data_IF_966409962161
#
_entry.id   IF_966409962161
#
_cell.length_a   1.000
_cell.length_b   1.000
_cell.length_c   1.000
_cell.angle_alpha   90.00
_cell.angle_beta   90.00
_cell.angle_gamma   90.00
#
_symmetry.space_group_name_H-M   'P 1'
#
loop_
_entity.id
_entity.type
_entity.pdbx_description
1 polymer ?
#
# COMPACT_ATOMS: atom_id res chain seq x y z
N UNK A 1 -5.13 -2.33 -4.41
CA UNK A 1 -5.72 -3.94 -4.96
C UNK A 1 -6.06 -4.81 -4.07
N UNK A 2 -6.60 -6.10 -4.71
CA UNK A 2 -7.45 -7.15 -3.82
C UNK A 2 -6.86 -7.45 -2.82
N UNK A 3 -7.37 -7.64 -1.33
CA UNK A 3 -6.71 -8.55 -0.56
C UNK A 3 -5.99 -9.57 -1.00
N UNK A 4 -7.27 -10.21 -1.54
CA UNK A 4 -6.43 -11.81 -1.64
C UNK A 4 -6.62 -11.74 -3.58
N UNK A 5 -5.57 -11.49 -4.00
CA UNK A 5 -6.29 -11.74 -5.65
C UNK A 5 -5.66 -13.12 -6.07
N UNK A 6 -6.00 -14.08 -4.93
CA UNK A 6 -6.02 -15.60 -5.62
C UNK A 6 -7.91 -15.60 -5.90
N UNK A 7 -8.56 -15.22 -5.07
CA UNK A 7 -9.81 -15.35 -4.83
C UNK A 7 -10.86 -14.17 -4.89
N UNK A 8 -10.29 -12.96 -4.88
CA UNK A 8 -10.88 -12.02 -5.44
C UNK A 8 -11.27 -11.42 -6.78
N UNK A 9 -11.87 -10.34 -7.01
CA UNK A 9 -12.00 -10.67 -8.90
C UNK A 9 -12.55 -8.79 -8.77
N UNK A 10 -11.94 -8.38 -9.69
CA UNK A 10 -12.71 -6.76 -10.00
C UNK A 10 -13.69 -6.73 -10.40
N UNK A 11 -14.56 -5.60 -10.03
CA UNK A 11 -16.41 -5.95 -10.80
C UNK A 11 -16.24 -4.20 -10.84
N UNK A 12 -16.23 -4.18 -12.50
CA UNK A 12 -16.50 -5.04 -13.57
C UNK A 12 -14.54 -5.52 -13.44
N UNK A 13 -14.70 -6.88 -14.17
CA UNK A 13 -13.14 -7.38 -14.31
C UNK A 13 -12.42 -6.70 -15.49
N UNK A 14 -11.02 -6.39 -15.34
CA UNK A 14 -10.44 -5.66 -15.69
C UNK A 14 -9.67 -6.96 -16.73
N UNK A 15 -9.49 -7.29 -18.19
CA UNK A 15 -9.67 -8.54 -19.20
C UNK A 15 -7.69 -8.17 -18.99
N UNK A 16 -7.97 -9.86 -19.00
CA UNK A 16 -6.05 -9.93 -19.11
C UNK A 16 -5.82 -9.65 -20.57
N UNK A 17 -4.74 -9.28 -20.94
CA UNK A 17 -4.14 -9.50 -22.47
C UNK A 17 -4.69 -7.38 -23.34
N UNK A 18 -5.99 -6.75 -22.45
CA UNK A 18 -6.47 -5.88 -23.08
C UNK A 18 -4.78 -4.58 -22.62
N UNK A 19 -4.43 -4.00 -23.86
CA UNK A 19 -3.15 -3.16 -24.05
C UNK A 19 -3.79 -1.76 -23.45
N UNK A 20 -5.30 -0.97 -23.44
CA UNK A 20 -5.29 0.01 -23.21
C UNK A 20 -5.71 -0.14 -21.54
N UNK A 21 -5.63 0.84 -21.12
CA UNK A 21 -6.07 1.07 -20.16
C UNK A 21 -7.43 2.06 -19.75
N UNK A 22 -8.12 2.70 -20.66
CA UNK A 22 -9.28 3.65 -20.94
C UNK A 22 -10.22 2.75 -19.89
N UNK A 23 -10.02 1.09 -19.56
CA UNK A 23 -11.18 0.89 -18.34
C UNK A 23 -10.71 1.32 -16.80
N UNK A 24 -9.84 1.70 -16.42
CA UNK A 24 -8.79 2.23 -15.40
C UNK A 24 -9.28 3.19 -14.82
N UNK A 25 -8.35 4.05 -13.73
CA UNK A 25 -8.70 5.09 -13.39
C UNK A 25 -10.00 5.20 -12.95
N UNK A 26 -10.73 6.85 -12.77
CA UNK A 26 -12.00 7.32 -12.36
C UNK A 26 -13.19 6.38 -13.27
N UNK A 27 -12.88 5.71 -14.62
CA UNK A 27 -13.92 4.51 -15.31
C UNK A 27 -13.85 3.68 -14.30
N UNK A 28 -13.29 2.71 -13.30
CA UNK A 28 -13.54 1.52 -12.59
C UNK A 28 -13.88 2.02 -11.24
N UNK A 29 -14.90 1.22 -10.73
CA UNK A 29 -15.03 2.05 -9.19
C UNK A 29 -14.32 1.76 -8.35
N UNK A 30 -13.86 0.63 -7.85
CA UNK A 30 -12.48 -0.06 -7.24
C UNK A 30 -11.40 0.60 -7.27
N UNK A 31 -10.67 1.42 -8.59
CA UNK A 31 -9.30 1.69 -8.74
C UNK A 31 -9.74 3.12 -8.27
N UNK A 32 -10.83 3.57 -8.87
CA UNK A 32 -11.60 5.25 -8.65
C UNK A 32 -11.40 5.37 -6.57
N UNK A 33 -12.00 4.17 -5.80
CA UNK A 33 -11.73 4.36 -5.00
C UNK A 33 -10.14 4.67 -4.07
N UNK A 34 -9.44 3.93 -4.68
CA UNK A 34 -7.75 4.13 -4.82
C UNK A 34 -6.87 5.04 -4.91
N UNK A 35 -7.39 5.77 -6.32
CA UNK A 35 -6.88 7.29 -6.98
C UNK A 35 -7.72 8.40 -5.97
N UNK A 36 -8.99 7.99 -5.05
CA UNK A 36 -9.45 9.35 -4.31
C UNK A 36 -8.21 10.54 -3.71
N UNK A 37 -8.23 11.02 -3.56
CA UNK A 37 -7.48 11.60 -2.60
C UNK A 37 -7.98 11.65 -1.05
N UNK A 38 -7.40 11.23 -0.36
CA UNK A 38 -7.69 10.68 1.19
C UNK A 38 -8.71 11.96 1.56
N UNK A 39 -8.54 13.19 1.25
CA UNK A 39 -9.51 14.69 2.04
C UNK A 39 -10.88 14.49 1.73
N UNK A 40 -11.33 12.99 0.51
CA UNK A 40 -12.07 12.66 -0.06
C UNK A 40 -12.92 11.84 0.14
N UNK A 41 -12.14 11.14 0.73
CA UNK A 41 -12.81 9.54 1.67
C UNK A 41 -13.82 9.02 2.04
N UNK A 42 -14.12 10.02 2.74
CA UNK A 42 -15.49 10.04 3.41
C UNK A 42 -16.58 10.61 2.25
N UNK A 43 -16.52 11.65 1.87
CA UNK A 43 -17.62 11.73 0.73
C UNK A 43 -17.43 10.63 -0.17
N UNK A 44 -16.44 9.74 -0.92
CA UNK A 44 -16.35 9.09 -1.41
C UNK A 44 -17.32 7.69 -0.88
N UNK A 45 -16.76 7.17 0.08
CA UNK A 45 -17.62 6.72 0.88
C UNK A 45 -19.26 6.26 0.70
N UNK A 46 -19.74 7.80 1.35
CA UNK A 46 -20.81 8.24 1.17
C UNK A 46 -21.88 8.32 -0.52
N UNK A 47 -20.99 8.41 -1.42
CA UNK A 47 -21.23 8.54 -2.46
C UNK A 47 -20.65 7.49 -3.84
N UNK A 48 -19.60 6.91 -3.85
CA UNK A 48 -18.97 6.26 -4.77
C UNK A 48 -18.86 6.60 -6.00
N UNK A 49 -20.20 6.24 -6.58
CA UNK A 49 -20.70 6.85 -8.33
C UNK A 49 -20.73 7.96 -8.14
N UNK A 50 -21.27 9.13 -7.73
CA UNK A 50 -21.49 10.36 -7.69
C UNK A 50 -19.61 11.54 -7.30
N UNK A 51 -19.07 10.45 -6.76
CA UNK A 51 -17.82 10.71 -6.97
C UNK A 51 -16.65 10.64 -7.89
N UNK A 52 -16.87 9.41 -8.11
CA UNK A 52 -16.09 8.98 -9.41
C UNK A 52 -16.25 9.98 -10.42
N UNK A 53 -18.05 9.96 -10.74
CA UNK A 53 -18.15 10.87 -11.60
C UNK A 53 -17.61 12.06 -11.80
N UNK A 54 -17.45 13.17 -10.42
CA UNK A 54 -16.95 14.44 -10.99
C UNK A 54 -15.56 14.06 -10.86
N UNK A 55 -14.63 13.39 -10.08
CA UNK A 55 -13.09 13.21 -10.57
C UNK A 55 -13.29 12.87 -12.41
N UNK A 56 -13.73 11.68 -12.70
CA UNK A 56 -13.68 11.46 -14.13
C UNK A 56 -14.15 12.38 -15.25
N UNK A 57 -14.90 13.86 -15.04
CA UNK A 57 -15.34 14.57 -15.80
C UNK A 57 -14.46 16.36 -15.36
N UNK A 58 -13.89 15.89 -14.39
CA UNK A 58 -12.99 16.98 -13.69
C UNK A 58 -14.13 18.30 -12.76
N UNK A 59 -15.23 18.15 -12.52
CA UNK A 59 -15.68 19.12 -11.24
C UNK A 59 -15.05 19.27 -10.40
N UNK A 60 -14.39 17.61 -10.01
CA UNK A 60 -14.04 17.58 -8.37
C UNK A 60 -12.07 17.63 -8.96
N UNK A 61 -11.35 18.45 -9.00
CA UNK A 61 -9.94 18.66 -9.28
C UNK A 61 -9.10 17.07 -8.59
N UNK A 62 -8.24 16.10 -8.62
CA UNK A 62 -7.84 15.38 -8.34
C UNK A 62 -6.03 15.75 -8.42
N UNK A 63 -6.24 17.22 -7.60
CA UNK A 63 -4.13 17.73 -7.39
C UNK A 63 -3.83 16.69 -6.56
N UNK A 64 -2.12 17.29 -6.36
CA UNK A 64 -1.10 17.10 -5.05
C UNK A 64 -1.40 17.50 -3.63
N UNK A 65 -2.73 18.28 -3.84
CA UNK A 65 -2.91 18.79 -2.32
C UNK A 65 -3.80 17.53 -1.28
N UNK A 66 -3.50 16.09 -1.73
CA UNK A 66 -3.91 15.09 -0.80
C UNK A 66 -3.35 14.05 -1.42
N UNK A 67 -2.82 13.41 -1.22
CA UNK A 67 -2.03 11.87 -1.17
C UNK A 67 -3.65 10.77 -1.80
N UNK A 68 -3.42 10.27 -3.22
CA UNK A 68 -4.33 9.06 -3.06
C UNK A 68 -4.41 8.17 -2.41
N UNK A 69 -5.67 7.72 -1.68
CA UNK A 69 -6.20 6.75 -1.34
C UNK A 69 -5.08 5.45 -0.95
N UNK A 70 -4.23 4.62 -2.04
CA UNK A 70 -3.99 3.87 -2.18
C UNK A 70 -2.73 3.44 -1.43
N UNK A 71 -1.93 5.07 -0.85
CA UNK A 71 -0.85 5.58 -0.23
C UNK A 71 -1.13 4.78 0.95
N UNK A 72 -2.69 4.51 1.27
CA UNK A 72 -2.79 4.19 3.16
C UNK A 72 -3.74 2.57 2.92
N UNK A 73 -2.93 1.77 4.18
CA UNK A 73 -3.51 0.62 4.12
C UNK A 73 -5.57 0.63 5.00
N UNK A 74 -6.61 0.09 4.01
CA UNK A 74 -7.48 0.60 4.21
C UNK A 74 -8.17 -0.25 5.75
N UNK A 75 -7.24 -1.19 6.05
CA UNK A 75 -7.70 -2.27 7.42
C UNK A 75 -7.40 -0.90 8.80
N UNK A 76 -6.17 -0.41 8.62
CA UNK A 76 -4.82 0.52 9.37
C UNK A 76 -5.72 1.96 9.85
N UNK A 77 -6.43 2.55 8.16
CA UNK A 77 -7.06 3.50 7.72
C UNK A 77 -7.68 4.02 9.72
N UNK A 78 -7.54 5.24 10.04
CA UNK A 78 -8.11 6.14 11.27
C UNK A 78 -8.72 7.34 10.60
N UNK A 79 -10.00 8.16 10.77
CA UNK A 79 -10.04 8.90 9.92
C UNK A 79 -9.44 10.68 10.62
N UNK A 80 -9.09 10.36 12.62
CA UNK A 80 -8.37 11.08 12.94
C UNK A 80 -6.90 10.51 12.99
N UNK A 81 -6.24 9.73 12.20
CA UNK A 81 -4.65 9.31 12.43
C UNK A 81 -4.11 8.42 11.21
N UNK A 82 -4.47 9.16 9.80
CA UNK A 82 -3.89 8.44 8.89
C UNK A 82 -2.36 7.84 9.01
N UNK A 83 -1.39 8.08 9.82
CA UNK A 83 -0.13 7.60 10.10
C UNK A 83 0.19 6.44 9.76
N UNK A 84 -0.81 6.06 11.23
CA UNK A 84 -0.36 4.88 10.96
C UNK A 84 -0.35 3.54 9.60
N UNK A 85 -1.52 3.57 9.39
CA UNK A 85 -1.97 3.30 7.63
C UNK A 85 -0.79 3.40 6.30
N UNK A 86 -0.59 5.03 6.90
CA UNK A 86 0.04 5.68 5.38
C UNK A 86 1.49 4.70 4.86
N UNK A 87 1.73 4.66 3.72
CA UNK A 87 2.64 3.54 2.92
C UNK A 87 2.48 2.41 3.03
N UNK A 88 1.34 1.84 3.96
CA UNK A 88 1.47 0.31 4.72
C UNK A 88 0.25 -0.90 3.59
N UNK A 89 -0.03 -0.15 2.60
CA UNK A 89 -0.95 -0.53 1.23
C UNK A 89 -0.26 -1.81 0.75
N UNK A 90 -0.60 -2.75 0.88
CA UNK A 90 0.15 -4.02 0.49
C UNK A 90 0.26 -4.13 -1.07
N UNK A 91 -0.77 -2.97 -1.77
CA UNK A 91 -0.44 -2.83 -3.42
C UNK A 91 0.90 -2.32 -3.58
N UNK A 92 1.30 -1.64 -2.80
CA UNK A 92 2.10 -0.72 -2.55
C UNK A 92 3.59 -1.93 -2.49
N UNK A 93 3.75 -2.60 -1.73
CA UNK A 93 4.39 -4.18 -1.57
C UNK A 93 4.36 -5.05 -3.17
N UNK A 94 3.65 -5.39 -3.46
CA UNK A 94 3.12 -6.09 -4.78
C UNK A 94 3.91 -5.33 -5.99
N UNK A 95 3.64 -4.14 -5.77
CA UNK A 95 4.43 -3.34 -6.66
C UNK A 95 6.07 -3.57 -6.96
N UNK A 96 6.19 -2.77 -5.41
CA UNK A 96 7.66 -3.36 -5.39
C UNK A 96 8.20 -4.61 -5.41
N UNK A 97 7.59 -5.71 -4.99
CA UNK A 97 7.79 -7.16 -5.83
C UNK A 97 8.52 -7.10 -6.82
N UNK A 98 7.15 -6.75 -7.47
CA UNK A 98 7.25 -7.02 -9.29
C UNK A 98 8.58 -6.51 -10.04
N UNK A 99 8.35 -4.85 -9.46
CA UNK A 99 9.65 -4.14 -9.75
C UNK A 99 11.47 -4.88 -9.67
N UNK A 100 11.09 -5.17 -7.92
CA UNK A 100 12.44 -5.78 -7.71
C UNK A 100 13.11 -7.14 -8.30
N UNK A 101 11.72 -7.92 -8.16
CA UNK A 101 11.95 -9.62 -8.15
C UNK A 101 11.17 -9.76 -9.27
N UNK A 102 10.73 -9.35 -9.74
CA UNK A 102 9.49 -10.35 -10.89
C UNK A 102 8.23 -10.62 -10.77
N UNK A 103 7.52 -10.22 -11.81
CA UNK A 103 5.72 -10.55 -11.96
C UNK A 103 5.61 -11.60 -10.96
N UNK A 104 6.47 -12.84 -10.89
CA UNK A 104 6.13 -13.74 -10.26
C UNK A 104 6.56 -14.24 -8.56
N UNK A 105 6.63 -13.02 -8.21
CA UNK A 105 7.13 -13.01 -6.66
C UNK A 105 6.17 -11.87 -5.96
N UNK A 106 5.73 -11.00 -7.57
CA UNK A 106 4.57 -10.09 -7.02
C UNK A 106 3.38 -10.51 -5.51
N UNK A 107 3.16 -11.52 -5.69
CA UNK A 107 2.09 -12.02 -5.00
C UNK A 107 3.01 -12.66 -3.95
N UNK A 108 3.30 -13.77 -3.71
CA UNK A 108 4.09 -14.79 -2.99
C UNK A 108 5.10 -14.00 -2.14
N UNK A 109 5.89 -13.39 -2.66
CA UNK A 109 7.31 -12.54 -1.92
C UNK A 109 8.05 -13.51 -2.22
N UNK A 110 9.04 -13.63 -1.35
CA UNK A 110 10.76 -14.46 -0.92
C UNK A 110 10.73 -14.94 -0.16
N UNK A 111 10.86 -16.59 -0.06
CA UNK A 111 11.10 -17.13 1.71
C UNK A 111 12.23 -16.88 1.73
N UNK A 112 13.04 -16.20 0.75
CA UNK A 112 14.78 -16.23 1.52
C UNK A 112 15.82 -14.92 0.21
N UNK A 113 16.05 -14.38 1.11
CA UNK A 113 16.95 -13.40 0.05
C UNK A 113 17.51 -14.06 -1.40
N UNK A 114 18.74 -15.12 -0.76
CA UNK A 114 19.13 -15.90 -2.05
C UNK A 114 18.01 -16.39 -3.05
N UNK A 115 16.90 -16.79 -2.67
CA UNK A 115 15.80 -17.07 -4.13
C UNK A 115 15.19 -15.98 -4.47
N UNK A 116 15.92 -15.00 -4.56
CA UNK A 116 15.64 -13.60 -5.48
C UNK A 116 16.31 -14.39 -6.99
N UNK A 117 15.37 -13.98 -8.27
CA UNK A 117 15.90 -14.51 -9.17
C UNK A 117 17.80 -14.23 -9.53
N UNK A 118 17.65 -14.86 -10.70
CA UNK A 118 19.46 -14.40 -10.58
C UNK A 118 19.39 -13.02 -11.80
N UNK A 119 18.49 -12.88 -12.38
CA UNK A 119 18.38 -11.72 -13.56
C UNK A 119 16.86 -10.62 -12.59
N UNK A 120 17.37 -10.21 -11.27
CA UNK A 120 16.08 -9.59 -10.58
C UNK A 120 16.99 -8.26 -10.68
N UNK A 121 15.96 -7.01 -10.62
CA UNK A 121 16.56 -6.28 -10.77
C UNK A 121 17.18 -5.15 -8.88
N UNK A 122 16.56 -6.15 -8.18
CA UNK A 122 17.25 -6.14 -6.85
C UNK A 122 19.06 -6.46 -7.07
N UNK A 123 18.92 -7.70 -7.37
CA UNK A 123 20.50 -8.40 -7.71
C UNK A 123 21.17 -7.66 -8.57
N UNK A 124 20.90 -7.28 -9.63
CA UNK A 124 21.34 -6.52 -10.54
C UNK A 124 22.12 -5.56 -10.25
N UNK A 125 21.61 -4.94 -9.71
CA UNK A 125 21.98 -3.49 -9.10
C UNK A 125 22.41 -3.39 -7.37
N UNK A 126 22.51 -4.40 -6.76
CA UNK A 126 22.74 -4.66 -5.63
C UNK A 126 22.25 -3.97 -4.26
N UNK A 127 20.87 -4.07 -4.46
CA UNK A 127 19.54 -3.51 -3.85
C UNK A 127 19.42 -4.28 -2.91
N UNK A 128 19.58 -3.90 -1.31
CA UNK A 128 19.79 -4.78 -0.52
C UNK A 128 19.17 -4.18 0.72
N UNK A 129 18.34 -2.86 0.48
CA UNK A 129 17.90 -1.79 1.58
C UNK A 129 17.07 -1.04 0.65
N UNK A 130 15.86 -0.79 1.01
CA UNK A 130 15.07 0.28 0.58
C UNK A 130 15.18 1.81 1.09
N UNK A 131 15.17 2.67 0.63
CA UNK A 131 14.77 3.54 0.86
C UNK A 131 13.34 4.41 0.71
N UNK A 132 13.14 5.79 1.19
CA UNK A 132 12.24 6.56 1.16
C UNK A 132 12.02 7.23 -0.48
N UNK A 133 12.76 7.45 -0.94
CA UNK A 133 13.20 7.36 -2.53
C UNK A 133 12.23 6.24 -3.07
N UNK A 134 12.67 5.38 -2.88
CA UNK A 134 12.11 4.02 -3.32
C UNK A 134 10.71 4.13 -3.34
N UNK A 135 10.37 4.40 -2.00
CA UNK A 135 8.67 4.37 -1.22
C UNK A 135 8.21 5.49 -2.58
N UNK A 136 8.62 6.52 -3.02
CA UNK A 136 8.05 7.38 -3.51
C UNK A 136 8.13 7.30 -5.15
N UNK A 137 9.14 6.53 -5.21
CA UNK A 137 9.33 5.75 -6.53
C UNK A 137 8.03 4.92 -7.12
N UNK A 138 7.56 3.82 -5.72
CA UNK A 138 6.46 2.59 -6.10
C UNK A 138 5.44 3.77 -6.21
N UNK A 139 5.47 4.56 -5.43
CA UNK A 139 3.69 5.52 -5.53
C UNK A 139 3.68 6.08 -6.85
N UNK A 140 4.42 6.47 -6.93
CA UNK A 140 4.41 6.99 -8.35
C UNK A 140 4.13 6.02 -9.43
N UNK A 141 4.57 4.59 -9.59
CA UNK A 141 4.46 4.04 -10.30
C UNK A 141 2.97 3.40 -10.49
N UNK A 142 2.31 3.12 -9.13
CA UNK A 142 1.29 2.43 -8.51
C UNK A 142 0.28 3.93 -8.92
N UNK A 143 -0.10 4.65 -9.00
CA UNK A 143 -0.24 5.71 -9.22
C UNK A 143 -0.53 5.44 -10.84
N UNK A 144 0.64 5.78 -11.49
CA UNK A 144 0.17 5.59 -12.88
C UNK A 144 -0.06 4.21 -13.44
N UNK A 145 0.23 3.01 -12.83
CA UNK A 145 -0.60 1.82 -12.83
C UNK A 145 -2.09 1.66 -13.18
N UNK A 146 -2.55 2.71 -11.98
CA UNK A 146 -3.36 2.66 -11.76
C UNK A 146 -4.87 3.69 -12.60
N UNK A 147 -4.06 5.00 -12.85
CA UNK A 147 -4.66 5.59 -14.13
C UNK A 147 -4.95 5.22 -15.63
N UNK A 148 -5.99 5.97 -16.36
CA UNK A 148 -6.49 5.54 -17.18
C UNK A 148 -5.29 5.70 -18.61
N UNK A 149 -4.23 6.78 -17.96
CA UNK A 149 -3.31 7.40 -18.80
C UNK A 149 -2.37 6.36 -19.31
N UNK A 150 -2.27 6.04 -21.09
CA UNK A 150 -2.08 5.14 -21.48
C UNK A 150 -0.14 5.28 -21.72
N UNK A 151 0.56 6.59 -22.12
CA UNK A 151 1.72 6.62 -21.59
C UNK A 151 2.01 7.47 -20.62
N UNK A 152 3.40 7.05 -19.87
CA UNK A 152 3.93 7.66 -18.78
C UNK A 152 4.31 9.42 -19.47
N UNK A 153 4.18 10.73 -18.47
CA UNK A 153 4.45 11.48 -18.18
C UNK A 153 4.61 12.48 -16.87
N UNK A 154 5.23 13.32 -17.08
CA UNK A 154 5.56 14.14 -16.01
C UNK A 154 3.99 14.52 -15.04
N UNK A 155 2.97 14.97 -16.05
CA UNK A 155 1.81 15.52 -15.56
C UNK A 155 0.42 14.42 -16.01
N UNK A 156 -0.86 14.02 -15.02
CA UNK A 156 -1.60 13.69 -15.19
C UNK A 156 -2.76 14.65 -15.14
N UNK A 157 -3.53 15.28 -16.09
CA UNK A 157 -4.74 16.46 -15.46
C UNK A 157 -3.81 17.18 -14.53
N UNK A 158 -4.37 17.22 -13.47
CA UNK A 158 -4.23 18.52 -12.77
C UNK A 158 -3.17 18.02 -11.30
N UNK A 159 -2.22 16.29 -11.86
CA UNK A 159 -1.87 16.07 -10.50
C UNK A 159 -0.39 15.93 -11.51
N UNK A 160 0.80 16.12 -10.61
CA UNK A 160 2.14 16.24 -10.90
C UNK A 160 3.00 14.99 -10.17
N UNK A 161 3.64 14.12 -10.82
CA UNK A 161 4.29 13.33 -10.33
C UNK A 161 5.59 13.84 -9.60
N UNK A 162 5.98 14.58 -10.00
CA UNK A 162 7.50 15.29 -9.40
C UNK A 162 6.91 16.20 -7.67
N UNK A 163 5.89 16.63 -8.11
CA UNK A 163 5.04 17.14 -6.89
C UNK A 163 4.84 15.88 -5.76
N UNK A 164 3.88 15.26 -6.44
CA UNK A 164 3.57 13.79 -5.77
C UNK A 164 4.84 13.04 -4.99
N UNK A 165 6.04 12.84 -5.55
CA UNK A 165 7.25 12.24 -5.24
C UNK A 165 8.18 13.16 -4.33
N UNK A 166 7.79 14.34 -4.23
CA UNK A 166 8.77 15.03 -3.26
C UNK A 166 7.83 15.53 -2.39
N UNK A 167 6.51 15.65 -2.23
CA UNK A 167 5.51 15.63 -1.27
C UNK A 167 5.89 14.06 -0.30
N UNK A 168 6.08 13.07 -0.51
CA UNK A 168 6.46 11.37 -0.22
C UNK A 168 7.16 12.13 0.99
N UNK A 169 8.87 12.44 0.20
CA UNK A 169 10.02 12.69 0.78
C UNK A 169 9.88 13.37 1.76
N UNK A 170 9.64 14.63 1.74
CA UNK A 170 8.63 15.85 2.53
C UNK A 170 8.01 14.99 3.91
N UNK A 171 7.49 14.50 3.58
CA UNK A 171 6.54 13.17 4.90
C UNK A 171 7.30 12.78 5.67
N UNK A 172 8.52 12.07 5.00
CA UNK A 172 9.90 11.49 5.83
C UNK A 172 10.59 12.31 6.74
N UNK A 173 10.94 13.37 5.85
CA UNK A 173 11.92 14.36 6.43
C UNK A 173 11.40 15.03 7.58
N UNK A 174 9.93 15.46 7.17
CA UNK A 174 9.24 16.36 8.33
C UNK A 174 9.31 14.98 9.67
N UNK A 175 8.79 13.55 10.05
CA UNK A 175 8.94 12.76 10.62
C UNK A 175 10.42 12.93 11.27
N UNK A 176 11.43 12.73 10.82
CA UNK A 176 12.75 12.26 10.82
C UNK A 176 12.96 13.91 11.42
N UNK A 177 12.74 14.84 11.41
CA UNK A 177 13.10 16.32 12.10
C UNK A 177 12.30 16.46 13.30
N UNK A 178 11.43 15.45 13.63
CA UNK A 178 10.48 15.42 15.24
C UNK A 178 10.89 14.07 15.62
N UNK A 179 11.66 13.41 15.22
CA UNK A 179 12.79 12.08 15.84
C UNK A 179 12.44 10.42 15.29
N UNK A 180 12.22 10.69 14.03
CA UNK A 180 12.09 9.99 12.74
C UNK A 180 11.40 8.35 13.27
N UNK A 181 10.71 8.52 14.64
CA UNK A 181 10.40 7.06 15.08
C UNK A 181 9.44 5.90 13.96
N UNK A 182 8.49 7.41 13.30
CA UNK A 182 7.55 6.84 11.95
C UNK A 182 8.53 6.14 10.68
N UNK A 183 9.29 7.41 10.44
CA UNK A 183 10.09 6.98 9.05
C UNK A 183 10.62 5.58 9.30
N UNK A 184 11.81 5.60 10.39
CA UNK A 184 12.28 4.32 10.87
C UNK A 184 11.37 3.30 10.65
N UNK A 185 10.01 2.45 11.73
CA UNK A 185 9.13 2.18 11.58
C UNK A 185 8.87 1.72 10.09
N UNK A 186 8.35 2.39 9.28
CA UNK A 186 7.94 2.41 7.89
C UNK A 186 9.52 1.79 6.81
N UNK A 187 10.07 1.98 6.92
CA UNK A 187 10.95 1.62 6.15
C UNK A 187 11.89 -0.12 6.87
N UNK A 188 11.57 -0.24 8.04
CA UNK A 188 11.74 -1.41 8.65
C UNK A 188 10.40 -2.76 8.28
N UNK A 189 9.25 -1.96 8.20
CA UNK A 189 8.28 -2.65 7.53
C UNK A 189 8.79 -3.45 6.34
N UNK A 190 9.02 -2.44 5.54
CA UNK A 190 9.07 -2.59 3.54
C UNK A 190 10.09 -3.42 3.30
N UNK A 191 11.49 -3.05 4.03
CA UNK A 191 12.44 -4.02 4.18
C UNK A 191 12.06 -5.53 4.68
N UNK A 192 11.23 -5.61 5.73
CA UNK A 192 11.23 -7.10 6.28
C UNK A 192 9.95 -7.56 4.87
N UNK A 193 8.93 -7.05 4.40
CA UNK A 193 7.85 -7.27 3.32
C UNK A 193 8.95 -7.70 2.11
N UNK A 194 9.77 -7.20 1.90
CA UNK A 194 10.81 -7.11 0.62
C UNK A 194 11.07 -8.12 0.72
N UNK A 195 12.58 -8.02 1.86
CA UNK A 195 13.70 -9.23 1.73
C UNK A 195 13.47 -10.27 2.82
N UNK A 196 12.57 -10.39 3.64
CA UNK A 196 12.01 -11.29 4.76
C UNK A 196 12.73 -10.53 6.16
N UNK A 197 13.95 -9.56 5.78
CA UNK A 197 15.23 -9.10 7.23
C UNK A 197 15.07 -7.87 7.05
N UNK A 198 15.98 -7.07 7.97
CA UNK A 198 15.89 -5.67 8.44
C UNK A 198 17.60 -5.84 7.92
N UNK A 199 18.36 -4.79 7.90
CA UNK A 199 19.83 -4.82 7.00
C UNK A 199 20.53 -4.55 8.34
N UNK A 200 20.17 -3.79 9.60
CA UNK A 200 20.81 -4.05 10.80
C UNK A 200 21.20 -5.05 11.41
N UNK A 201 20.57 -6.65 10.97
CA UNK A 201 20.20 -7.82 11.36
C UNK A 201 21.73 -8.70 10.86
N UNK A 202 22.51 -7.88 9.95
CA UNK A 202 23.72 -8.28 8.97
C UNK A 202 24.50 -8.25 9.82
N UNK A 203 24.96 -6.99 10.68
CA UNK A 203 26.32 -6.29 10.70
C UNK A 203 26.82 -6.91 12.44
N UNK A 204 25.72 -8.00 13.08
CA UNK A 204 26.27 -8.67 13.60
C UNK A 204 26.77 -10.40 13.36
N UNK A 205 27.71 -10.32 12.28
CA UNK A 205 28.88 -11.74 12.34
C UNK A 205 29.82 -11.48 13.30
N UNK A 206 28.87 -11.73 14.73
CA UNK A 206 29.37 -12.23 15.68
C UNK A 206 29.54 -13.76 15.80
N UNK A 207 30.65 -14.39 15.28
CA UNK A 207 31.20 -16.04 15.59
C UNK A 207 30.70 -16.37 17.32
N UNK A 208 29.65 -16.94 17.43
CA UNK A 208 29.45 -18.12 18.65
C UNK A 208 27.94 -19.03 18.40
N UNK A 209 28.22 -20.53 18.22
CA UNK A 209 26.90 -21.22 19.57
C UNK A 209 27.27 -20.38 20.86
N UNK A 210 25.96 -20.01 20.71
CA UNK A 210 24.94 -19.91 21.87
C UNK A 210 23.58 -20.39 21.97
N UNK A 211 23.60 -21.69 22.61
CA UNK A 211 22.02 -22.22 23.05
C UNK A 211 21.47 -20.79 23.83
N UNK A 212 20.74 -19.65 23.32
CA UNK A 212 19.80 -18.96 24.57
C UNK A 212 18.69 -19.00 23.76
N UNK A 213 17.58 -19.35 23.98
CA UNK A 213 16.06 -18.75 23.52
C UNK A 213 16.02 -17.18 24.28
N UNK A 214 16.35 -16.50 23.05
CA UNK A 214 15.87 -15.26 23.47
C UNK A 214 14.87 -14.46 22.47
N UNK A 215 14.00 -14.38 22.68
CA UNK A 215 13.01 -14.39 21.84
C UNK A 215 13.00 -12.93 22.03
N UNK A 216 13.78 -12.48 19.98
CA UNK A 216 13.97 -11.02 19.92
C UNK A 216 13.02 -9.73 19.82
N UNK A 217 13.64 -8.98 19.68
CA UNK A 217 12.62 -7.57 20.10
C UNK A 217 11.73 -7.52 18.65
N UNK A 218 11.96 -7.86 17.45
CA UNK A 218 11.80 -8.71 16.56
C UNK A 218 10.76 -9.35 16.40
N UNK A 219 10.79 -10.67 16.99
CA UNK A 219 9.71 -11.42 17.27
C UNK A 219 8.47 -10.63 18.24
N UNK A 220 8.91 -9.82 19.14
CA UNK A 220 8.03 -9.44 19.86
C UNK A 220 7.42 -8.21 18.53
N UNK A 221 7.99 -6.84 17.84
CA UNK A 221 7.28 -6.50 17.17
C UNK A 221 6.73 -7.23 15.80
N UNK A 222 7.09 -8.01 15.41
CA UNK A 222 6.01 -8.60 14.18
C UNK A 222 4.86 -9.31 14.89
N UNK A 223 5.17 -10.22 16.32
CA UNK A 223 3.93 -10.14 16.70
C UNK A 223 2.95 -9.58 16.83
N UNK A 224 3.55 -8.37 16.97
CA UNK A 224 2.66 -7.21 18.05
C UNK A 224 1.84 -6.66 16.73
N UNK A 225 2.57 -6.56 15.44
CA UNK A 225 1.98 -5.98 14.16
C UNK A 225 0.48 -6.80 13.85
N UNK A 226 1.16 -7.92 13.49
CA UNK A 226 -0.04 -9.38 13.35
C UNK A 226 -1.01 -9.61 14.01
N UNK A 227 -0.78 -9.54 15.69
CA UNK A 227 -1.91 -8.99 16.72
C UNK A 227 -2.60 -7.92 16.17
N UNK A 228 -2.41 -6.98 16.37
CA UNK A 228 -3.15 -5.88 15.83
C UNK A 228 -3.68 -5.89 14.27
N UNK A 229 -2.97 -6.16 13.18
CA UNK A 229 -3.44 -6.16 11.92
C UNK A 229 -4.94 -7.31 12.65
N UNK A 230 -4.89 -9.02 13.24
CA UNK A 230 -6.01 -9.98 13.13
C UNK A 230 -6.86 -9.13 13.86
N UNK A 231 -6.84 -8.05 15.39
CA UNK A 231 -7.66 -7.65 16.24
C UNK A 231 -8.76 -6.30 14.98
N UNK A 232 -7.81 -5.59 14.50
CA UNK A 232 -8.39 -5.05 13.85
C UNK A 232 -9.06 -5.55 12.68
N UNK A 233 -8.94 -6.76 12.59
CA UNK A 233 -9.70 -7.45 10.86
C UNK A 233 -10.95 -8.36 11.95
N UNK A 234 -10.60 -8.65 12.61
CA UNK A 234 -11.94 -9.15 13.62
C UNK A 234 -13.05 -8.38 14.29
N UNK A 235 -12.84 -7.41 14.24
CA UNK A 235 -13.48 -5.53 14.58
C UNK A 235 -14.69 -5.53 13.33
N UNK A 236 -13.71 -5.02 12.38
CA UNK A 236 -14.39 -5.18 11.30
C UNK A 236 -15.48 -6.29 10.71
N UNK A 237 -14.91 -7.72 11.05
CA UNK A 237 -16.16 -8.50 10.59
C UNK A 237 -17.54 -8.68 11.70
N UNK A 238 -16.79 -8.60 12.79
CA UNK A 238 -18.04 -8.29 13.96
C UNK A 238 -18.99 -7.36 13.60
N UNK A 239 -18.50 -5.89 13.11
CA UNK A 239 -19.20 -4.91 12.79
C UNK A 239 -20.00 -5.32 11.46
N UNK A 240 -20.01 -5.71 10.72
CA UNK A 240 -19.88 -6.49 8.99
C UNK A 240 -21.57 -7.48 9.40
N UNK A 241 -21.30 -8.03 10.38
CA UNK A 241 -21.91 -8.98 11.24
C UNK A 241 -23.37 -8.53 11.96
N UNK A 242 -23.04 -7.42 12.53
CA UNK A 242 -24.00 -6.56 13.84
C UNK A 242 -25.24 -6.31 13.20
N UNK A 243 -24.99 -5.64 11.87
CA UNK A 243 -26.14 -4.85 10.92
C UNK A 243 -27.00 -5.79 10.28
N UNK A 244 -27.23 -6.80 10.54
CA UNK A 244 -28.18 -7.88 10.29
C UNK A 244 -29.59 -8.20 10.80
N UNK A 245 -29.71 -7.72 11.51
CA UNK A 245 -30.82 -8.40 12.69
C UNK A 245 -31.29 -7.39 13.68
N UNK A 246 -32.29 -6.60 13.37
CA UNK A 246 -33.47 -6.31 13.56
C UNK A 246 -34.87 -6.27 12.89
N UNK A 247 -35.51 -6.53 12.60
CA UNK A 247 -36.76 -6.45 11.67
C UNK A 247 -37.45 -7.82 12.04
N UNK A 248 -38.60 -7.93 12.89
CA UNK A 248 -39.37 -8.50 12.84
C UNK A 248 -40.04 -8.51 14.42
N UNK A 249 -41.74 -8.04 14.41
CA UNK A 249 -42.52 -8.50 15.31
C UNK A 249 -42.76 -7.82 16.55
N UNK A 250 -43.82 -7.24 16.78
CA UNK A 250 -44.98 -7.39 16.58
C UNK A 250 -46.57 -6.34 16.58
N UNK A 251 -47.33 -6.29 16.04
CA UNK A 251 -48.57 -5.30 15.99
C UNK A 251 -49.48 -6.39 16.55
N UNK A 252 -50.16 -6.01 17.87
CA UNK A 252 -51.14 -6.54 17.80
C UNK A 252 -52.57 -5.41 18.81
#
# INVERSE_FOLDING_TARGET
>A
MLENPSVDVLVPPLPPGEQSKSNRGFNHPYIAALLCPCKYHAKFQADPKRMARKMKDGTLKVDNNSLPFFCYDHALFDDNNGWKSLFRNVTLIRAARAILVGESKAMNGLDHPSHAPRKSNARNNGIKKIDEGFIAMICCQVRFALSSVEVWGPVDLDFHYDVFHNDILSIFEDDRVKGGYWAESILKWWNIQLFGYYPTDLDEDHDQDSDAESGTEKDFLGRAHDRHIAILRAAREGAESGSGGDGGAAAA
#
